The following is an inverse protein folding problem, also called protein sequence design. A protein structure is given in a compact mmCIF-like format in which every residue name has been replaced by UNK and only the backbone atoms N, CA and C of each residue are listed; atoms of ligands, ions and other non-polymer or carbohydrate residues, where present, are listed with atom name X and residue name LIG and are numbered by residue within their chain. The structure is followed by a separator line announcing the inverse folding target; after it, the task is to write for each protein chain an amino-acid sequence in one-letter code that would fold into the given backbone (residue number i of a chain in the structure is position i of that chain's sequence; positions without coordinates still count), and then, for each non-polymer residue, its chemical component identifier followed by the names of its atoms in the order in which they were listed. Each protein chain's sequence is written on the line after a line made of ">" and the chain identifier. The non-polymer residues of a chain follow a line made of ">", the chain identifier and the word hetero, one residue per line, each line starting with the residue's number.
data_IF_069462217694
#
_entry.id   IF_069462217694
#
_cell.length_a   1.000
_cell.length_b   1.000
_cell.length_c   1.000
_cell.angle_alpha   90.00
_cell.angle_beta   90.00
_cell.angle_gamma   90.00
#
_symmetry.space_group_name_H-M   'P 1'
#
loop_
_entity.id
_entity.type
_entity.pdbx_description
1 polymer ?
#
# COMPACT_ATOMS: atom_id res chain seq x y z
N UNK A 1 -19.63 12.24 1.35
CA UNK A 1 -18.76 12.11 -0.10
C UNK A 1 -17.64 13.45 0.16
N UNK A 2 -16.44 12.95 -0.40
CA UNK A 2 -15.42 13.64 -0.71
C UNK A 2 -15.42 14.90 -1.78
N UNK A 3 -14.81 16.01 -1.43
CA UNK A 3 -14.97 17.08 -2.66
C UNK A 3 -14.68 16.99 -4.21
N UNK A 4 -15.28 17.04 -4.79
CA UNK A 4 -14.80 16.46 -6.28
C UNK A 4 -13.14 17.47 -6.67
N UNK A 5 -12.90 18.49 -5.70
CA UNK A 5 -12.03 19.52 -6.17
C UNK A 5 -11.05 18.82 -5.32
N UNK A 6 -11.24 18.25 -4.34
CA UNK A 6 -9.95 17.32 -3.42
C UNK A 6 -9.30 15.95 -4.18
N UNK A 7 -11.03 15.51 -5.13
CA UNK A 7 -10.06 13.87 -5.59
C UNK A 7 -9.47 14.61 -6.82
N UNK A 8 -9.66 15.70 -7.31
CA UNK A 8 -8.99 15.60 -9.15
C UNK A 8 -7.48 16.20 -8.51
N UNK A 9 -6.89 17.18 -7.56
CA UNK A 9 -6.29 17.26 -6.81
C UNK A 9 -5.12 15.98 -6.71
N UNK A 10 -5.74 14.82 -5.77
CA UNK A 10 -5.27 13.96 -5.43
C UNK A 10 -4.94 13.04 -6.21
N UNK A 11 -5.96 12.92 -7.26
CA UNK A 11 -5.59 11.92 -8.95
C UNK A 11 -3.83 12.44 -9.52
N UNK A 12 -4.30 13.88 -9.48
CA UNK A 12 -3.16 14.55 -10.28
C UNK A 12 -1.78 14.36 -9.54
N UNK A 13 -1.96 14.52 -8.28
CA UNK A 13 -0.48 14.62 -7.31
C UNK A 13 -0.14 12.75 -7.36
N UNK A 14 -0.66 12.07 -7.63
CA UNK A 14 -0.62 10.39 -7.32
C UNK A 14 -0.20 10.19 -8.45
N UNK A 15 -0.44 10.66 -10.06
CA UNK A 15 0.00 10.63 -10.74
C UNK A 15 1.15 11.18 -11.18
N UNK A 16 1.73 12.40 -10.97
CA UNK A 16 2.53 13.22 -10.64
C UNK A 16 3.97 12.84 -10.03
N UNK A 17 3.10 11.70 -8.74
CA UNK A 17 4.35 11.61 -8.10
C UNK A 17 5.52 10.58 -8.35
N UNK A 18 7.20 11.27 -8.34
CA UNK A 18 8.07 10.69 -9.22
C UNK A 18 8.83 10.38 -7.75
N UNK A 19 8.68 8.84 -6.99
CA UNK A 19 9.60 8.44 -5.99
C UNK A 19 11.27 8.20 -7.02
N UNK A 20 12.19 9.38 -6.34
CA UNK A 20 13.59 9.14 -7.11
C UNK A 20 14.03 7.77 -6.17
N UNK A 21 13.92 7.65 -5.53
CA UNK A 21 14.83 6.97 -4.39
C UNK A 21 13.41 6.74 -3.24
N UNK A 22 13.61 4.84 -2.64
CA UNK A 22 12.99 4.02 -1.71
C UNK A 22 13.80 4.54 -0.85
N UNK A 23 13.12 5.25 0.36
CA UNK A 23 13.11 5.78 1.73
C UNK A 23 13.88 4.32 2.34
N UNK A 24 14.72 4.52 3.33
CA UNK A 24 15.75 3.26 4.71
C UNK A 24 13.88 3.38 4.89
N UNK A 25 14.22 1.42 5.72
CA UNK A 25 13.17 1.31 6.91
C UNK A 25 12.05 1.37 6.14
N UNK A 26 11.40 1.52 4.87
CA UNK A 26 10.17 1.14 4.69
C UNK A 26 9.69 0.05 3.78
N UNK A 27 8.55 -0.79 4.30
CA UNK A 27 8.01 -1.71 4.47
C UNK A 27 7.27 -1.22 3.61
N UNK A 28 6.99 -2.16 2.16
CA UNK A 28 5.47 -2.07 1.13
C UNK A 28 5.10 -3.60 1.75
N UNK A 29 3.84 -3.57 2.20
CA UNK A 29 2.99 -4.57 2.02
C UNK A 29 1.55 -4.05 0.70
N UNK A 30 1.02 -5.15 0.11
CA UNK A 30 0.77 -4.98 -1.25
C UNK A 30 -0.08 -5.82 -1.78
N UNK A 31 -1.13 -5.92 -2.61
CA UNK A 31 -2.38 -6.85 -3.16
C UNK A 31 -2.01 -7.59 -4.18
N UNK A 32 -2.06 -9.24 -4.46
CA UNK A 32 -1.36 -9.58 -5.48
C UNK A 32 -2.79 -9.06 -6.79
N UNK A 33 -4.03 -8.64 -6.42
CA UNK A 33 -4.84 -8.43 -7.01
C UNK A 33 -5.52 -6.91 -7.10
N UNK A 34 -5.08 -5.97 -6.99
CA UNK A 34 -5.32 -4.60 -6.76
C UNK A 34 -4.79 -3.85 -8.01
N UNK A 35 -5.80 -3.43 -8.62
CA UNK A 35 -6.01 -3.25 -9.94
C UNK A 35 -6.12 -1.82 -10.26
N UNK A 36 -6.18 -0.84 -8.92
CA UNK A 36 -5.97 0.20 -9.07
C UNK A 36 -4.67 0.69 -8.97
N UNK A 37 -3.52 0.30 -8.23
CA UNK A 37 -2.09 0.39 -8.25
C UNK A 37 -1.78 -1.28 -8.54
N UNK A 38 -1.28 -1.61 -10.01
CA UNK A 38 -1.10 -3.03 -10.27
C UNK A 38 0.50 -3.48 -9.79
N UNK A 39 0.30 -4.30 -9.37
CA UNK A 39 1.81 -5.07 -8.39
C UNK A 39 2.23 -5.05 -9.17
N UNK A 40 2.80 -5.29 -10.56
CA UNK A 40 3.70 -5.25 -11.75
C UNK A 40 4.09 -3.66 -11.79
N UNK A 41 4.04 -2.79 -11.11
CA UNK A 41 4.71 -1.37 -11.66
C UNK A 41 4.82 -0.80 -10.15
N UNK A 42 5.22 -2.19 -9.09
CA UNK A 42 5.67 -1.80 -8.03
C UNK A 42 6.56 -2.92 -7.36
N UNK A 43 7.48 -2.57 -6.48
CA UNK A 43 8.60 -3.68 -5.43
C UNK A 43 7.51 -3.60 -4.39
N UNK A 44 7.16 -4.98 -3.63
CA UNK A 44 6.37 -4.74 -2.29
C UNK A 44 7.49 -6.01 -2.11
N UNK A 45 7.48 -6.03 -0.46
CA UNK A 45 8.48 -6.96 0.41
C UNK A 45 7.31 -7.90 0.95
N UNK A 46 6.11 -7.51 1.18
CA UNK A 46 4.75 -8.92 1.05
C UNK A 46 3.64 -8.24 0.79
N UNK A 47 3.44 -9.65 -0.20
CA UNK A 47 2.43 -9.57 -0.83
C UNK A 47 1.42 -10.71 -0.41
N UNK A 48 -0.07 -9.90 -0.37
CA UNK A 48 -1.45 -10.43 0.03
C UNK A 48 -2.03 -10.84 -0.85
N UNK A 49 -1.90 -12.09 -0.74
CA UNK A 49 -2.35 -12.97 -2.06
C UNK A 49 -3.94 -13.00 -2.11
N UNK A 50 -4.59 -12.49 -3.00
CA UNK A 50 -5.95 -12.39 -3.49
C UNK A 50 -6.31 -11.23 -3.14
N UNK A 51 -5.26 -10.14 -2.25
CA UNK A 51 -5.42 -8.59 -1.82
C UNK A 51 -6.44 -7.89 -3.01
N UNK A 52 -7.05 -7.01 -3.08
CA UNK A 52 -7.34 -5.93 -3.50
C UNK A 52 -7.09 -4.76 -2.92
N UNK A 53 -7.44 -3.68 -3.60
CA UNK A 53 -6.58 -2.48 -2.73
C UNK A 53 -7.25 -2.03 -2.13
N UNK A 54 -9.00 -2.51 -1.35
CA UNK A 54 -9.36 -2.18 -0.43
C UNK A 54 -8.65 -3.21 1.53
N UNK A 55 -7.92 -3.96 0.27
CA UNK A 55 -7.44 -5.12 1.50
C UNK A 55 -7.14 -4.83 3.12
N UNK A 56 -7.34 -3.34 2.99
CA UNK A 56 -6.98 -3.41 4.53
C UNK A 56 -8.43 -3.41 5.34
N UNK A 57 -9.41 -2.70 4.41
CA UNK A 57 -10.54 -2.89 5.24
C UNK A 57 -10.98 -4.12 5.32
N UNK A 58 -11.05 -5.06 3.92
CA UNK A 58 -11.68 -6.41 3.27
C UNK A 58 -10.79 -7.07 4.81
N UNK A 59 -9.42 -7.29 5.01
CA UNK A 59 -8.49 -8.25 5.57
C UNK A 59 -8.09 -7.80 6.68
N UNK A 60 -8.60 -7.12 7.61
CA UNK A 60 -7.95 -6.56 8.68
C UNK A 60 -7.27 -7.13 9.43
N UNK A 61 -7.74 -8.26 9.87
CA UNK A 61 -7.15 -8.67 10.58
C UNK A 61 -5.79 -9.57 10.23
N UNK A 62 -5.70 -10.10 9.15
CA UNK A 62 -4.69 -10.51 8.16
C UNK A 62 -3.92 -9.44 8.36
N UNK A 63 -4.23 -8.63 7.92
CA UNK A 63 -3.04 -7.34 7.65
C UNK A 63 -2.31 -6.97 9.30
N UNK A 64 -3.50 -6.61 10.08
CA UNK A 64 -3.05 -6.55 11.87
C UNK A 64 -1.93 -7.46 11.85
N UNK A 65 -2.13 -9.01 11.98
CA UNK A 65 -1.27 -10.08 12.12
C UNK A 65 -0.03 -9.99 11.45
N UNK A 66 -0.15 -9.26 10.37
CA UNK A 66 1.26 -9.17 9.82
C UNK A 66 2.16 -7.48 9.99
N UNK A 67 1.50 -6.76 10.48
CA UNK A 67 1.82 -5.30 10.91
C UNK A 67 2.59 -6.11 12.27
N UNK A 68 1.56 -6.15 13.40
CA UNK A 68 2.39 -6.53 14.50
C UNK A 68 4.17 -7.48 14.57
N UNK A 69 3.94 -8.19 13.78
CA UNK A 69 5.20 -9.51 13.36
C UNK A 69 6.26 -8.34 13.14
N UNK A 70 6.30 -7.41 12.50
CA UNK A 70 6.80 -6.78 11.22
C UNK A 70 7.49 -5.25 12.29
N UNK A 71 6.52 -4.88 13.26
CA UNK A 71 6.55 -3.66 14.29
C UNK A 71 7.49 -4.75 15.13
N UNK A 72 7.60 -5.63 15.89
CA UNK A 72 8.05 -6.51 16.40
C UNK A 72 9.51 -6.90 16.25
N UNK A 73 10.05 -7.27 14.97
CA UNK A 73 11.02 -7.53 13.96
C UNK A 73 11.61 -6.58 14.40
N UNK A 74 11.86 -5.53 14.42
CA UNK A 74 11.94 -3.82 14.24
C UNK A 74 12.19 -3.28 15.43
N UNK A 75 12.64 -4.14 16.57
CA UNK A 75 12.51 -3.50 17.91
C UNK A 75 13.87 -4.60 18.32
N UNK A 76 14.07 -5.37 18.01
CA UNK A 76 15.57 -6.15 18.40
C UNK A 76 16.31 -5.99 17.62
#
# INVERSE_FOLDING_TARGET
>A
NADPQFIRWGIEKALAWRQKRRPPNVIRIHGSRDKLFPLGNTHADYIIEGGEHFMIVQRGKEISILLNKLLNESLE
#
